data_IF_149224531780
#
_entry.id   IF_149224531780
#
_cell.length_a   1.000
_cell.length_b   1.000
_cell.length_c   1.000
_cell.angle_alpha   90.00
_cell.angle_beta   90.00
_cell.angle_gamma   90.00
#
_symmetry.space_group_name_H-M   'P 1'
#
loop_
_entity.id
_entity.type
_entity.pdbx_description
1 polymer ?
#
# COMPACT_ATOMS: atom_id res chain seq x y z
N UNK A 1 23.22 62.37 5.25
CA UNK A 1 21.83 62.63 5.39
C UNK A 1 21.50 61.24 4.72
N UNK A 2 19.97 60.47 5.35
CA UNK A 2 19.93 59.54 4.98
C UNK A 2 20.35 57.87 4.79
N UNK A 3 20.10 57.55 6.06
CA UNK A 3 20.01 56.10 5.83
C UNK A 3 18.53 55.32 4.98
N UNK A 4 19.09 54.24 3.82
CA UNK A 4 18.32 53.13 3.95
C UNK A 4 18.73 51.76 4.23
N UNK A 5 17.72 51.39 5.50
CA UNK A 5 18.22 49.75 5.56
C UNK A 5 16.27 49.70 4.73
N UNK A 6 16.10 47.85 5.22
CA UNK A 6 15.46 46.97 4.32
C UNK A 6 14.81 46.56 2.95
N UNK A 7 15.30 45.75 2.45
CA UNK A 7 14.18 44.21 3.48
C UNK A 7 14.94 43.04 3.18
N UNK A 8 15.58 42.51 3.95
CA UNK A 8 15.30 40.46 3.74
C UNK A 8 14.51 40.23 3.31
N UNK A 9 14.38 39.33 1.49
CA UNK A 9 13.64 38.14 1.64
C UNK A 9 14.09 37.07 2.39
N UNK A 10 13.13 37.07 3.40
CA UNK A 10 13.25 35.96 4.27
C UNK A 10 12.49 34.72 3.17
N UNK A 11 13.29 33.67 3.03
CA UNK A 11 13.39 32.35 2.22
C UNK A 11 12.31 31.56 3.33
N UNK A 12 11.07 31.59 2.60
CA UNK A 12 10.01 30.71 3.02
C UNK A 12 10.34 29.06 2.82
N UNK A 13 11.32 28.62 3.73
CA UNK A 13 11.89 27.40 3.64
C UNK A 13 10.25 26.26 3.41
N UNK A 14 9.92 26.05 2.60
CA UNK A 14 8.72 25.56 2.22
C UNK A 14 9.31 23.75 2.72
N UNK A 15 8.62 23.48 4.02
CA UNK A 15 8.78 21.58 4.71
C UNK A 15 7.97 20.85 3.45
N UNK A 16 8.46 20.96 2.68
CA UNK A 16 7.77 19.44 1.62
C UNK A 16 8.15 18.35 2.82
N UNK A 17 6.71 17.82 3.23
CA UNK A 17 6.34 16.85 3.63
C UNK A 17 6.59 15.61 2.41
N UNK A 18 7.54 15.19 2.54
CA UNK A 18 8.07 14.24 1.81
C UNK A 18 6.74 13.08 2.39
N UNK A 19 6.15 13.16 1.22
CA UNK A 19 4.65 11.51 1.51
C UNK A 19 5.97 10.71 0.96
N UNK A 20 6.81 9.87 2.09
CA UNK A 20 7.29 9.22 1.57
C UNK A 20 6.36 7.94 1.03
N UNK A 21 6.11 8.08 -0.06
CA UNK A 21 5.99 6.97 -0.92
C UNK A 21 7.06 5.99 -1.49
N UNK A 22 7.12 4.94 -0.51
CA UNK A 22 8.05 4.26 -0.17
C UNK A 22 7.79 3.40 -1.00
N UNK A 23 8.62 3.67 -2.00
CA UNK A 23 8.88 2.84 -3.75
C UNK A 23 9.57 2.07 -3.12
N UNK A 24 9.16 0.97 -2.13
CA UNK A 24 9.80 -0.16 -1.88
C UNK A 24 9.74 -1.33 -2.70
N UNK A 25 11.08 -1.60 -3.30
CA UNK A 25 11.02 -2.57 -4.70
C UNK A 25 9.85 -3.72 -4.32
N UNK A 26 9.24 -4.59 -5.29
CA UNK A 26 8.42 -5.29 -4.68
C UNK A 26 9.41 -6.68 -3.65
N UNK A 27 8.87 -6.55 -2.50
CA UNK A 27 9.52 -7.40 -1.86
C UNK A 27 10.54 -7.29 -0.51
N UNK A 28 10.79 -5.95 -0.52
CA UNK A 28 11.26 -5.66 0.48
C UNK A 28 10.67 -5.06 1.71
N UNK A 29 10.95 -5.37 3.14
CA UNK A 29 10.63 -5.13 4.17
C UNK A 29 8.86 -6.18 4.48
N UNK A 30 8.48 -5.37 5.80
CA UNK A 30 6.97 -6.57 6.24
C UNK A 30 6.11 -6.01 5.03
N UNK A 31 5.82 -5.04 4.36
CA UNK A 31 4.80 -5.47 3.16
C UNK A 31 5.13 -6.21 2.24
N UNK A 32 6.24 -7.11 2.06
CA UNK A 32 6.48 -8.14 1.29
C UNK A 32 5.69 -9.08 1.49
N UNK A 33 4.56 -9.26 2.48
CA UNK A 33 4.21 -10.64 2.93
C UNK A 33 2.63 -10.31 2.76
N UNK A 34 2.25 -8.74 2.43
CA UNK A 34 0.65 -8.14 1.93
C UNK A 34 0.71 -8.50 0.64
N UNK A 35 2.00 -8.53 -0.14
CA UNK A 35 1.83 -9.02 -2.43
C UNK A 35 1.23 -10.64 -1.86
N UNK A 36 2.21 -11.12 -1.22
CA UNK A 36 2.15 -13.03 -0.87
C UNK A 36 0.69 -13.67 -0.16
N UNK A 37 0.12 -12.40 0.46
CA UNK A 37 -1.44 -12.69 0.92
C UNK A 37 -2.14 -12.68 -0.17
N UNK A 38 -2.36 -11.73 -0.73
CA UNK A 38 -3.30 -11.34 -2.22
C UNK A 38 -2.91 -12.51 -3.16
N UNK A 39 -1.70 -12.90 -3.29
CA UNK A 39 -1.10 -13.36 -4.54
C UNK A 39 -1.98 -14.83 -3.84
N UNK A 40 -1.28 -15.45 -2.38
CA UNK A 40 -2.27 -16.91 -2.19
C UNK A 40 -3.86 -16.70 -2.04
N UNK A 41 -4.16 -15.77 -2.44
CA UNK A 41 -6.07 -15.61 -1.96
C UNK A 41 -7.09 -15.88 -3.38
N UNK A 42 -8.11 -15.97 -3.27
CA UNK A 42 -9.63 -16.80 -4.23
C UNK A 42 -9.56 -15.32 -4.62
N UNK A 43 -9.04 -14.25 -4.40
CA UNK A 43 -8.91 -12.87 -5.24
C UNK A 43 -9.32 -12.99 -6.55
N UNK A 44 -10.49 -12.63 -7.18
CA UNK A 44 -10.90 -13.17 -8.55
C UNK A 44 -10.12 -12.11 -10.17
N UNK A 45 -8.83 -12.67 -10.07
CA UNK A 45 -7.70 -12.32 -10.97
C UNK A 45 -8.75 -12.58 -12.35
N UNK A 46 -8.45 -11.64 -13.20
CA UNK A 46 -9.12 -11.85 -14.96
C UNK A 46 -8.23 -12.82 -15.47
N UNK A 47 -8.34 -13.05 -16.76
CA UNK A 47 -7.71 -14.07 -17.01
C UNK A 47 -6.33 -13.57 -18.15
N UNK A 48 -6.23 -12.44 -17.87
CA UNK A 48 -4.76 -11.72 -18.41
C UNK A 48 -4.12 -11.08 -17.50
N UNK A 49 -4.62 -11.44 -16.00
CA UNK A 49 -3.70 -11.23 -15.07
C UNK A 49 -3.25 -12.35 -14.20
N UNK A 50 -1.86 -12.54 -14.05
CA UNK A 50 -0.95 -13.31 -13.42
C UNK A 50 -0.66 -13.36 -12.08
N UNK A 51 -0.92 -14.05 -10.85
CA UNK A 51 -0.59 -13.38 -9.30
C UNK A 51 0.72 -13.25 -9.19
N UNK A 52 1.29 -13.96 -9.81
CA UNK A 52 3.17 -13.99 -9.57
C UNK A 52 3.65 -12.61 -10.34
N UNK A 53 2.65 -11.41 -10.92
CA UNK A 53 3.30 -10.44 -11.51
C UNK A 53 2.60 -9.04 -10.62
N UNK A 54 1.84 -9.73 -9.57
CA UNK A 54 0.94 -8.80 -8.87
C UNK A 54 1.66 -8.13 -8.32
N UNK A 55 1.59 -6.63 -8.35
CA UNK A 55 2.24 -5.72 -7.71
C UNK A 55 0.77 -4.77 -6.35
N UNK A 56 1.44 -4.41 -5.54
CA UNK A 56 0.58 -3.46 -4.22
C UNK A 56 1.21 -2.05 -4.21
N UNK A 57 0.15 -1.23 -4.01
CA UNK A 57 0.65 -0.14 -3.36
C UNK A 57 0.16 -0.07 -2.18
N UNK A 58 0.28 0.63 -1.11
CA UNK A 58 -0.26 1.07 0.10
C UNK A 58 -1.31 2.03 -0.36
N UNK A 59 -2.11 2.55 -0.24
CA UNK A 59 -3.42 3.79 -0.14
C UNK A 59 -3.58 4.25 0.89
N UNK A 60 -3.49 3.57 1.87
CA UNK A 60 -3.83 3.91 3.43
C UNK A 60 -3.21 2.96 4.70
N UNK A 61 -2.75 3.47 5.35
CA UNK A 61 -1.82 2.07 6.66
C UNK A 61 -2.03 3.45 7.85
N UNK A 62 -2.92 2.90 8.85
CA UNK A 62 -3.33 3.07 10.09
C UNK A 62 -2.66 2.16 11.26
N UNK A 63 -1.72 1.55 11.31
CA UNK A 63 -1.33 0.50 11.55
C UNK A 63 -2.23 -0.56 12.32
N UNK A 64 -3.63 -0.39 12.33
CA UNK A 64 -4.53 -1.38 12.10
C UNK A 64 -5.08 -1.66 11.13
N UNK A 65 -5.45 -1.15 10.13
CA UNK A 65 -5.87 -1.32 8.49
C UNK A 65 -5.16 -0.89 7.42
N UNK A 66 -5.35 -1.48 6.43
CA UNK A 66 -4.39 -1.25 5.49
C UNK A 66 -5.42 -1.45 3.90
N UNK A 67 -5.62 -0.55 3.49
CA UNK A 67 -6.04 -0.04 1.87
C UNK A 67 -5.01 -0.63 0.62
N UNK A 68 -5.47 -1.51 0.20
CA UNK A 68 -4.04 -1.68 -0.67
C UNK A 68 -4.44 -1.57 -2.42
N UNK A 69 -4.04 -0.49 -3.30
CA UNK A 69 -4.27 -0.73 -4.72
C UNK A 69 -3.46 -2.26 -4.95
N UNK A 70 -4.29 -3.15 -5.86
CA UNK A 70 -3.58 -3.95 -7.09
C UNK A 70 -3.45 -3.44 -7.91
N UNK A 71 -2.28 -3.50 -8.70
CA UNK A 71 -1.60 -3.21 -9.83
C UNK A 71 -0.89 -4.26 -10.41
N UNK A 72 -1.12 -3.90 -11.77
CA UNK A 72 0.68 -4.57 -12.86
C UNK A 72 0.63 -3.51 -13.59
N UNK A 73 2.38 -3.37 -13.77
CA UNK A 73 3.40 -2.73 -14.61
C UNK A 73 3.30 -3.64 -15.90
N UNK A 74 2.86 -2.98 -17.01
CA UNK A 74 3.07 -3.22 -18.62
C UNK A 74 3.52 -1.93 -19.05
N UNK A 75 3.61 -1.94 -20.25
CA UNK A 75 3.77 -0.87 -21.25
C UNK A 75 2.74 1.00 -20.77
N UNK A 76 1.67 0.41 -19.91
CA UNK A 76 1.36 1.13 -19.21
C UNK A 76 1.20 0.48 -18.10
N UNK A 77 0.15 1.43 -16.91
CA UNK A 77 -0.35 0.75 -15.70
C UNK A 77 -1.65 0.71 -15.72
N UNK A 78 -1.91 -0.35 -15.24
CA UNK A 78 -3.31 -1.23 -14.81
C UNK A 78 -3.61 -1.71 -13.58
N UNK A 79 -4.57 -0.70 -12.61
CA UNK A 79 -5.17 -1.49 -11.79
C UNK A 79 -6.22 -1.78 -12.13
N UNK A 80 -6.21 -3.04 -11.59
CA UNK A 80 -6.44 -4.41 -11.14
C UNK A 80 -8.02 -4.19 -10.28
N UNK A 81 -7.68 -3.72 -9.31
CA UNK A 81 -9.09 -3.36 -8.04
C UNK A 81 -8.28 -3.13 -6.33
N UNK A 82 -8.98 -3.31 -5.54
CA UNK A 82 -8.52 -3.06 -4.47
C UNK A 82 -8.74 -3.99 -3.17
N UNK A 83 -8.02 -4.24 -1.94
CA UNK A 83 -8.57 -5.09 -0.96
C UNK A 83 -7.90 -4.18 0.02
N UNK A 84 -8.94 -4.59 1.47
CA UNK A 84 -8.26 -4.27 3.09
C UNK A 84 -7.99 -5.34 3.79
N UNK A 85 -6.70 -5.19 4.30
CA UNK A 85 -6.27 -5.88 4.85
C UNK A 85 -6.66 -5.57 6.73
N UNK A 86 -7.48 -6.13 7.56
CA UNK A 86 -6.92 -5.90 9.23
C UNK A 86 -6.20 -6.79 9.79
N UNK A 87 -5.17 -6.13 10.51
CA UNK A 87 -4.20 -6.46 10.93
C UNK A 87 -4.49 -7.12 12.29
N UNK A 88 -5.14 -7.41 12.80
CA UNK A 88 -5.87 -7.57 14.74
C UNK A 88 -6.33 -9.00 14.21
N UNK A 89 -7.62 -8.47 13.11
CA UNK A 89 -8.45 -9.83 12.66
C UNK A 89 -7.77 -10.86 11.74
N UNK A 90 -6.47 -10.33 11.15
CA UNK A 90 -5.93 -11.09 10.17
C UNK A 90 -7.03 -11.52 8.69
N UNK A 91 -7.65 -10.31 8.58
CA UNK A 91 -8.88 -10.84 7.56
C UNK A 91 -8.57 -9.77 6.14
N UNK A 92 -8.57 -10.52 5.20
CA UNK A 92 -8.30 -10.18 3.90
C UNK A 92 -9.74 -9.54 2.83
N UNK A 93 -10.09 -8.38 2.78
CA UNK A 93 -11.46 -8.27 1.63
C UNK A 93 -11.17 -7.61 0.31
N UNK A 94 -11.89 -8.21 -0.33
CA UNK A 94 -11.42 -7.49 -1.93
C UNK A 94 -13.37 -6.80 -1.66
N UNK A 95 -12.25 -5.57 -2.15
CA UNK A 95 -13.23 -4.13 -2.09
C UNK A 95 -13.78 -3.29 -3.59
N UNK A 96 -13.16 -4.17 -4.31
CA UNK A 96 -12.96 -3.74 -5.78
C UNK A 96 -14.27 -2.96 -6.35
N UNK A 97 -15.44 -3.72 -5.87
CA UNK A 97 -16.66 -3.42 -6.86
C UNK A 97 -17.60 -2.57 -5.87
N UNK A 98 -17.77 -3.54 -4.71
CA UNK A 98 -18.52 -2.45 -3.70
C UNK A 98 -17.83 -2.51 -2.19
N UNK A 99 -17.62 -0.89 -1.84
CA UNK A 99 -16.61 -1.21 -0.33
C UNK A 99 -17.59 -1.57 1.04
N UNK A 100 -18.62 -0.55 0.62
CA UNK A 100 -19.98 -1.03 1.53
C UNK A 100 -20.55 -2.44 1.49
N UNK A 101 -20.09 -3.05 0.83
CA UNK A 101 -20.14 -4.56 0.89
C UNK A 101 -18.82 -5.75 0.47
N UNK A 102 -17.91 -5.37 1.07
CA UNK A 102 -16.62 -6.64 1.25
C UNK A 102 -16.68 -7.82 0.71
N UNK A 103 -16.19 -8.26 0.07
CA UNK A 103 -15.86 -9.76 0.25
C UNK A 103 -14.76 -10.58 0.68
N UNK A 104 -14.89 -11.16 1.90
CA UNK A 104 -13.78 -12.01 2.47
C UNK A 104 -13.09 -12.84 1.59
N UNK A 105 -11.88 -12.78 1.09
CA UNK A 105 -10.76 -13.68 0.68
C UNK A 105 -10.39 -14.89 1.77
N UNK A 106 -10.18 -16.06 1.24
CA UNK A 106 -9.47 -16.92 1.58
C UNK A 106 -8.27 -16.90 1.12
N UNK A 107 -7.29 -17.03 1.98
CA UNK A 107 -5.75 -16.83 1.32
C UNK A 107 -4.77 -17.79 2.54
N UNK A 108 -3.19 -18.14 2.45
CA UNK A 108 -2.13 -18.56 3.41
C UNK A 108 -2.16 -18.01 4.68
N UNK A 109 -2.82 -18.42 5.61
CA UNK A 109 -2.46 -17.60 6.80
C UNK A 109 -0.87 -17.39 7.37
N UNK A 110 -0.33 -18.00 6.55
CA UNK A 110 1.09 -17.96 6.92
C UNK A 110 2.12 -16.79 6.58
N UNK A 111 1.50 -16.24 5.53
CA UNK A 111 1.55 -14.51 5.53
C UNK A 111 1.29 -13.86 5.90
N UNK A 112 -0.04 -13.67 7.56
CA UNK A 112 -0.10 -13.15 7.95
C UNK A 112 0.55 -12.92 8.92
N UNK A 113 0.96 -14.15 9.64
CA UNK A 113 1.72 -14.70 10.62
C UNK A 113 2.52 -13.69 10.24
N UNK A 114 4.06 -13.83 9.32
CA UNK A 114 5.01 -13.59 8.98
C UNK A 114 5.39 -11.98 8.91
N UNK A 115 3.62 -11.30 8.18
CA UNK A 115 3.79 -9.96 8.50
C UNK A 115 3.62 -9.50 9.73
N UNK A 116 2.81 -9.92 11.21
CA UNK A 116 2.64 -9.43 12.41
C UNK A 116 3.73 -9.17 12.85
N UNK A 117 4.26 -10.86 12.82
CA UNK A 117 5.84 -11.02 13.31
C UNK A 117 7.03 -10.28 12.69
N UNK A 118 7.13 -9.73 11.19
CA UNK A 118 7.60 -8.77 11.15
C UNK A 118 7.59 -7.46 11.87
N UNK A 119 6.29 -6.67 12.11
CA UNK A 119 6.14 -5.32 12.38
C UNK A 119 6.19 -5.59 13.96
N UNK A 120 6.35 -6.62 14.52
CA UNK A 120 6.57 -6.88 16.02
C UNK A 120 8.54 -6.63 15.98
N UNK A 121 9.27 -7.46 14.94
CA UNK A 121 10.30 -6.65 15.38
C UNK A 121 11.19 -5.13 14.63
N UNK A 122 9.96 -4.63 14.41
CA UNK A 122 10.49 -3.30 14.03
C UNK A 122 11.15 -1.76 14.84
#
# INVERSE_FOLDING_TARGET
MRYLKLAGLGLLAAATLSAQADESAPGQGCYGYLTEMVRSSDFPYRDFTTPDKLKLLIDRDDGQQLSLQLFYETSGSGIIGWVHYDVVQQALWNVTIDPEEPQALKFDHRFAKAYAACLEAR
#
